data_IF_284938600488
#
_entry.id   IF_284938600488
#
_cell.length_a   1.000
_cell.length_b   1.000
_cell.length_c   1.000
_cell.angle_alpha   90.00
_cell.angle_beta   90.00
_cell.angle_gamma   90.00
#
_symmetry.space_group_name_H-M   'P 1'
#
loop_
_entity.id
_entity.type
_entity.pdbx_description
1 polymer ?
#
# COMPACT_ATOMS: atom_id res chain seq x y z
N UNK A 1 -15.02 -50.33 12.22
CA UNK A 1 -13.78 -49.42 12.26
C UNK A 1 -13.95 -47.78 11.78
N UNK A 2 -13.95 -46.82 12.32
CA UNK A 2 -13.99 -45.31 11.67
C UNK A 2 -12.54 -45.35 10.87
N UNK A 3 -12.82 -45.11 10.11
CA UNK A 3 -11.73 -44.64 8.83
C UNK A 3 -10.85 -42.98 8.66
N UNK A 4 -9.87 -43.10 9.89
CA UNK A 4 -8.81 -42.26 10.62
C UNK A 4 -7.93 -41.06 9.56
N UNK A 5 -8.64 -41.13 8.40
CA UNK A 5 -7.36 -40.30 7.16
C UNK A 5 -8.26 -39.20 6.55
N UNK A 6 -9.32 -39.35 6.63
CA UNK A 6 -10.48 -38.48 5.38
C UNK A 6 -11.32 -37.31 6.08
N UNK A 7 -10.83 -36.07 6.47
CA UNK A 7 -11.91 -35.18 6.42
C UNK A 7 -12.83 -34.47 5.57
N UNK A 8 -14.22 -34.93 5.41
CA UNK A 8 -14.96 -34.48 4.63
C UNK A 8 -15.58 -32.80 5.11
N UNK A 9 -15.18 -32.31 4.19
CA UNK A 9 -15.41 -30.47 4.63
C UNK A 9 -16.99 -30.40 3.49
N UNK A 10 -17.77 -30.28 4.34
CA UNK A 10 -19.16 -29.71 2.91
C UNK A 10 -19.51 -27.89 3.31
N UNK A 11 -18.80 -27.38 2.35
CA UNK A 11 -19.29 -25.90 2.42
C UNK A 11 -20.77 -25.68 1.52
N UNK A 12 -21.44 -24.99 2.44
CA UNK A 12 -22.80 -24.56 1.54
C UNK A 12 -23.47 -23.12 1.35
N UNK A 13 -23.57 -22.55 0.27
CA UNK A 13 -23.55 -21.83 -0.07
C UNK A 13 -24.97 -21.13 -1.01
N UNK A 14 -25.52 -19.94 -0.62
CA UNK A 14 -26.59 -19.68 -1.49
C UNK A 14 -26.37 -18.13 -2.05
N UNK A 15 -26.77 -17.79 -3.36
CA UNK A 15 -26.59 -16.48 -3.66
C UNK A 15 -27.67 -16.03 -3.74
N UNK A 16 -28.05 -14.39 -3.80
CA UNK A 16 -29.01 -13.98 -4.12
C UNK A 16 -28.90 -12.76 -5.13
N UNK A 17 -29.91 -12.52 -6.18
CA UNK A 17 -30.02 -10.90 -7.12
C UNK A 17 -31.11 -10.43 -6.45
N UNK A 18 -30.34 -9.31 -5.69
CA UNK A 18 -30.76 -8.13 -5.02
C UNK A 18 -31.93 -7.63 -6.08
N UNK A 19 -31.64 -7.03 -7.27
CA UNK A 19 -32.34 -6.54 -8.44
C UNK A 19 -33.35 -6.88 -8.66
N UNK A 20 -33.42 -8.43 -8.79
CA UNK A 20 -34.32 -9.24 -9.46
C UNK A 20 -35.10 -9.88 -8.22
N UNK A 21 -35.08 -10.14 -6.66
CA UNK A 21 -35.57 -10.68 -6.38
C UNK A 21 -35.75 -12.12 -6.00
N UNK A 22 -34.79 -12.74 -6.37
CA UNK A 22 -34.69 -14.25 -7.05
C UNK A 22 -33.62 -14.57 -6.35
N UNK A 23 -33.27 -15.74 -5.21
CA UNK A 23 -32.62 -16.35 -4.41
C UNK A 23 -32.49 -17.51 -5.64
N UNK A 24 -31.05 -17.88 -5.67
CA UNK A 24 -31.23 -19.10 -6.07
C UNK A 24 -31.13 -20.86 -5.43
N UNK A 25 -31.24 -21.85 -5.39
CA UNK A 25 -31.05 -23.05 -4.97
C UNK A 25 -29.87 -23.02 -3.94
N UNK A 26 -29.83 -23.43 -2.61
CA UNK A 26 -28.46 -23.57 -2.10
C UNK A 26 -27.67 -24.27 -2.53
N UNK A 27 -26.33 -24.27 -2.72
CA UNK A 27 -25.26 -25.41 -3.83
C UNK A 27 -24.37 -25.69 -2.46
N UNK A 28 -24.31 -27.09 -2.34
CA UNK A 28 -23.41 -27.85 -1.61
C UNK A 28 -22.04 -28.55 -2.25
N UNK A 29 -20.73 -28.11 -1.76
CA UNK A 29 -19.89 -28.40 -2.32
C UNK A 29 -18.85 -29.56 -1.48
N UNK A 30 -18.84 -30.73 -1.43
CA UNK A 30 -18.50 -31.35 -0.62
C UNK A 30 -17.11 -31.63 -0.86
N UNK A 31 -15.84 -31.34 0.02
CA UNK A 31 -14.19 -31.68 -0.29
C UNK A 31 -13.86 -32.52 0.62
N UNK A 32 -13.10 -33.74 0.30
CA UNK A 32 -12.38 -34.75 0.67
C UNK A 32 -11.44 -34.33 1.15
N UNK A 33 -10.51 -34.29 2.02
CA UNK A 33 -9.25 -33.95 2.49
C UNK A 33 -8.56 -34.44 3.06
N UNK A 34 -7.69 -35.27 2.64
CA UNK A 34 -6.72 -36.49 2.62
C UNK A 34 -6.05 -35.82 3.99
N UNK A 35 -6.18 -36.17 5.01
CA UNK A 35 -4.78 -35.69 6.29
C UNK A 35 -3.88 -36.18 5.90
N UNK A 36 -2.87 -35.29 5.76
CA UNK A 36 -1.35 -36.37 6.44
C UNK A 36 -0.73 -37.11 7.45
N UNK A 37 -0.03 -37.63 7.63
CA UNK A 37 -0.16 -38.37 8.83
C UNK A 37 0.84 -37.78 9.39
N UNK A 38 0.01 -37.20 10.93
CA UNK A 38 1.58 -35.95 11.44
C UNK A 38 2.52 -37.04 11.77
N UNK A 39 3.40 -36.97 11.04
CA UNK A 39 4.83 -37.16 11.60
C UNK A 39 5.39 -35.86 12.10
N UNK A 40 5.76 -36.04 13.03
CA UNK A 40 6.80 -34.90 14.33
C UNK A 40 7.52 -34.17 13.74
N UNK A 41 7.34 -33.57 13.35
CA UNK A 41 7.95 -32.62 12.27
C UNK A 41 8.23 -31.41 12.92
N UNK A 42 9.82 -31.23 13.26
CA UNK A 42 9.90 -29.70 13.98
C UNK A 42 8.89 -28.68 13.98
N UNK A 43 8.92 -28.16 15.36
CA UNK A 43 8.23 -26.65 15.54
C UNK A 43 8.94 -25.42 15.20
N UNK A 44 9.16 -25.23 13.91
CA UNK A 44 9.88 -24.40 12.98
C UNK A 44 8.85 -22.87 13.67
N UNK A 45 9.46 -22.37 14.49
CA UNK A 45 8.49 -20.72 14.52
C UNK A 45 7.82 -20.09 13.40
N UNK A 46 6.76 -20.18 13.65
CA UNK A 46 5.81 -19.15 12.56
C UNK A 46 6.11 -17.95 12.84
N UNK A 47 7.06 -17.15 12.06
CA UNK A 47 7.35 -16.06 12.64
C UNK A 47 6.61 -14.98 10.95
N UNK A 48 6.11 -15.83 10.27
CA UNK A 48 5.59 -14.89 9.11
C UNK A 48 4.25 -15.62 8.31
N UNK A 49 3.49 -14.97 7.88
CA UNK A 49 2.47 -15.53 6.92
C UNK A 49 3.27 -16.53 5.95
N UNK A 50 4.15 -16.08 5.41
CA UNK A 50 5.09 -16.69 4.47
C UNK A 50 4.98 -18.14 5.08
N UNK A 51 6.19 -18.38 6.55
CA UNK A 51 6.69 -19.35 7.01
C UNK A 51 4.66 -20.44 6.88
N UNK A 52 3.39 -19.92 6.92
CA UNK A 52 2.09 -21.04 7.59
C UNK A 52 1.90 -21.49 5.83
N UNK A 53 2.17 -20.20 4.91
CA UNK A 53 1.92 -20.83 3.52
C UNK A 53 2.59 -21.94 3.26
N UNK A 54 3.65 -21.99 3.32
CA UNK A 54 5.17 -23.37 3.05
C UNK A 54 4.67 -23.95 4.09
N UNK A 55 4.16 -24.30 5.37
CA UNK A 55 3.45 -25.63 5.67
C UNK A 55 2.07 -26.01 5.52
N UNK A 56 1.29 -25.32 4.74
CA UNK A 56 0.21 -25.42 4.31
C UNK A 56 0.63 -25.93 2.84
N UNK A 57 1.23 -26.46 2.62
CA UNK A 57 1.14 -27.28 1.07
C UNK A 57 0.93 -26.39 -0.11
N UNK A 58 0.53 -25.09 0.31
CA UNK A 58 0.13 -24.23 -0.47
C UNK A 58 1.49 -23.49 -0.95
N UNK A 59 2.36 -24.73 -2.37
CA UNK A 59 2.82 -23.91 -3.08
C UNK A 59 2.18 -22.72 -3.54
N UNK A 60 2.23 -21.62 -4.01
CA UNK A 60 1.32 -20.69 -4.46
C UNK A 60 1.93 -21.18 -6.36
N UNK A 61 1.43 -22.08 -6.58
CA UNK A 61 1.85 -22.39 -8.08
C UNK A 61 0.42 -21.81 -8.76
N UNK A 62 -0.40 -20.90 -8.82
CA UNK A 62 -1.17 -20.22 -9.45
C UNK A 62 -0.18 -18.69 -10.03
N UNK A 63 -0.51 -18.29 -11.31
CA UNK A 63 0.40 -17.07 -11.42
C UNK A 63 -0.31 -16.08 -10.59
N UNK A 64 1.21 -15.58 -10.04
CA UNK A 64 1.54 -14.37 -9.07
C UNK A 64 0.28 -13.41 -9.31
N UNK A 65 -0.74 -13.10 -9.51
CA UNK A 65 -1.40 -11.13 -9.50
C UNK A 65 -0.94 -10.15 -9.66
N UNK A 66 -0.04 -9.50 -9.98
CA UNK A 66 -0.10 -8.07 -9.06
C UNK A 66 -1.22 -7.55 -9.00
N UNK A 67 -0.65 -6.33 -8.24
CA UNK A 67 -2.17 -5.05 -7.57
C UNK A 67 -2.47 -4.67 -8.29
N UNK A 68 -4.12 -4.25 -8.80
CA UNK A 68 -4.11 -3.31 -9.91
C UNK A 68 -3.43 -1.95 -10.19
N UNK A 69 -2.86 -1.55 -8.88
CA UNK A 69 -1.75 -0.30 -9.14
C UNK A 69 -0.19 -0.70 -9.51
N UNK A 70 0.05 -2.05 -9.81
CA UNK A 70 1.44 -2.06 -9.94
C UNK A 70 1.24 -2.54 -11.48
N UNK A 71 0.20 -3.33 -11.82
CA UNK A 71 -0.18 -3.56 -13.19
C UNK A 71 -0.44 -2.73 -13.74
N UNK A 72 -1.15 -1.55 -13.61
CA UNK A 72 -1.50 -0.33 -14.49
C UNK A 72 -0.74 0.97 -13.64
N UNK A 73 0.27 1.57 -13.78
CA UNK A 73 0.73 2.49 -13.64
C UNK A 73 0.32 3.78 -14.30
N UNK A 74 0.06 4.76 -13.77
CA UNK A 74 -0.02 6.01 -14.21
C UNK A 74 0.76 7.06 -14.07
N UNK A 75 1.63 7.45 -14.80
CA UNK A 75 1.98 9.10 -14.33
C UNK A 75 1.33 10.39 -15.71
N UNK A 76 1.15 11.61 -15.02
CA UNK A 76 0.72 12.06 -15.83
C UNK A 76 1.58 13.55 -15.51
N UNK A 77 1.96 14.20 -16.75
CA UNK A 77 2.86 15.44 -16.44
C UNK A 77 2.04 16.30 -17.48
N UNK A 78 2.38 17.88 -17.57
CA UNK A 78 2.09 18.95 -18.59
C UNK A 78 3.16 19.20 -19.57
N UNK A 79 3.00 18.55 -20.94
CA UNK A 79 3.90 18.95 -21.93
C UNK A 79 3.99 20.66 -21.65
N UNK A 80 2.72 21.27 -22.14
CA UNK A 80 2.55 22.77 -21.98
C UNK A 80 1.22 23.25 -21.38
N UNK A 81 0.89 24.37 -21.42
CA UNK A 81 -0.49 25.12 -20.63
C UNK A 81 -1.47 24.33 -20.93
N UNK A 82 -1.49 23.85 -22.35
CA UNK A 82 -2.66 23.63 -22.77
C UNK A 82 -2.72 22.36 -23.23
N UNK A 83 -1.88 21.37 -22.99
CA UNK A 83 -1.89 19.70 -22.82
C UNK A 83 -1.07 19.16 -22.04
N UNK A 84 -1.83 18.36 -21.43
CA UNK A 84 -1.09 17.28 -20.60
C UNK A 84 -0.70 15.91 -21.09
N UNK A 85 0.11 14.95 -20.93
CA UNK A 85 0.71 14.21 -21.34
C UNK A 85 0.56 13.01 -20.32
N UNK A 86 -0.58 12.10 -20.21
CA UNK A 86 -1.13 10.61 -19.69
C UNK A 86 -0.46 9.73 -19.96
N UNK A 87 0.61 9.45 -19.23
CA UNK A 87 1.34 7.66 -19.76
C UNK A 87 1.01 6.23 -18.73
N UNK A 88 0.43 5.35 -19.51
CA UNK A 88 0.02 4.50 -18.65
C UNK A 88 1.01 3.05 -19.17
N UNK A 89 1.38 2.81 -17.99
CA UNK A 89 2.45 1.35 -18.11
C UNK A 89 1.43 0.16 -17.57
N UNK A 90 1.84 -0.89 -18.13
CA UNK A 90 1.01 -1.87 -18.49
C UNK A 90 2.05 -3.27 -18.23
N UNK A 91 1.56 -3.44 -17.12
CA UNK A 91 2.83 -4.91 -16.64
C UNK A 91 2.47 -5.96 -18.19
N UNK A 92 3.38 -6.78 -18.33
CA UNK A 92 3.46 -8.04 -18.92
C UNK A 92 2.22 -8.76 -18.83
N UNK A 93 1.22 -9.51 -19.54
CA UNK A 93 0.38 -10.26 -19.40
C UNK A 93 -1.12 -9.30 -18.91
N UNK A 94 -1.41 -8.23 -18.67
CA UNK A 94 -2.29 -7.27 -18.73
C UNK A 94 -2.89 -6.80 -19.73
N UNK A 95 -4.07 -6.03 -19.44
CA UNK A 95 -4.32 -4.61 -20.45
C UNK A 95 -5.50 -4.03 -19.99
N UNK A 96 -5.57 -3.24 -20.26
CA UNK A 96 -6.77 -1.69 -20.27
C UNK A 96 -7.62 -1.50 -21.22
N UNK A 97 -9.04 -1.55 -20.89
CA UNK A 97 -10.01 -1.32 -21.96
C UNK A 97 -10.11 -0.33 -22.87
N UNK A 98 -9.89 0.25 -24.04
CA UNK A 98 -10.04 1.61 -24.24
C UNK A 98 -10.99 2.12 -23.96
N UNK A 99 -12.46 2.10 -24.17
CA UNK A 99 -13.45 2.16 -24.09
C UNK A 99 -13.92 2.13 -22.66
N UNK A 100 -12.78 2.04 -21.13
CA UNK A 100 -13.20 2.08 -19.98
C UNK A 100 -12.59 3.34 -19.71
N UNK A 101 -11.51 3.41 -20.62
CA UNK A 101 -10.74 5.07 -20.27
C UNK A 101 -11.43 5.89 -20.28
N UNK A 102 -11.30 6.81 -19.09
CA UNK A 102 -12.09 8.03 -18.63
C UNK A 102 -11.37 9.13 -18.27
N UNK A 103 -10.49 10.48 -18.53
CA UNK A 103 -10.25 11.57 -18.00
C UNK A 103 -11.44 12.82 -17.69
N UNK A 104 -11.45 12.95 -16.03
CA UNK A 104 -12.41 14.24 -15.54
C UNK A 104 -11.51 15.42 -14.86
N UNK A 105 -11.83 16.03 -15.07
CA UNK A 105 -11.12 17.12 -14.36
C UNK A 105 -11.77 18.24 -13.05
N UNK A 106 -11.11 17.65 -11.94
CA UNK A 106 -11.45 18.36 -10.51
C UNK A 106 -11.17 19.80 -10.52
N UNK A 107 -10.35 20.17 -10.95
CA UNK A 107 -10.16 21.64 -10.71
C UNK A 107 -8.50 22.19 -11.54
N UNK A 108 -8.73 23.59 -11.45
CA UNK A 108 -7.13 24.08 -12.14
C UNK A 108 -7.18 24.33 -13.68
N UNK A 109 -8.01 23.45 -14.35
CA UNK A 109 -8.38 23.65 -15.82
C UNK A 109 -9.67 22.44 -16.22
N UNK A 110 -10.19 22.98 -17.67
CA UNK A 110 -11.24 22.45 -17.78
C UNK A 110 -10.74 21.54 -19.30
N UNK A 111 -11.07 20.46 -19.24
CA UNK A 111 -10.57 19.33 -20.23
C UNK A 111 -11.63 19.22 -21.55
N UNK A 112 -10.68 19.54 -22.67
CA UNK A 112 -11.11 19.29 -24.04
C UNK A 112 -11.72 18.03 -24.97
N UNK A 113 -12.25 17.92 -25.97
CA UNK A 113 -12.44 17.16 -26.30
C UNK A 113 -10.96 16.06 -27.22
N UNK A 114 -10.40 14.70 -26.61
CA UNK A 114 -9.19 14.02 -26.83
C UNK A 114 -9.46 12.79 -27.29
N UNK A 115 -8.40 12.80 -28.44
CA UNK A 115 -8.58 11.27 -29.13
C UNK A 115 -7.47 10.23 -28.28
N UNK A 116 -7.98 9.40 -27.63
CA UNK A 116 -7.15 8.34 -27.28
C UNK A 116 -6.09 7.68 -28.92
N UNK A 117 -5.16 6.69 -28.55
CA UNK A 117 -4.31 6.18 -29.58
C UNK A 117 -4.78 5.11 -29.62
N UNK A 118 -5.09 4.87 -30.91
CA UNK A 118 -5.43 3.14 -31.37
C UNK A 118 -4.84 1.93 -30.77
N UNK A 119 -6.21 1.24 -30.33
CA UNK A 119 -5.61 0.12 -29.28
C UNK A 119 -5.90 -1.40 -30.55
N UNK A 120 -5.71 -2.28 -30.10
CA UNK A 120 -5.59 -3.41 -30.43
C UNK A 120 -7.14 -4.37 -30.02
N UNK A 121 -7.76 -4.49 -30.90
CA UNK A 121 -8.69 -5.49 -31.45
C UNK A 121 -8.93 -6.75 -30.31
N UNK A 122 -9.46 -7.18 -29.75
CA UNK A 122 -9.27 -8.47 -28.88
C UNK A 122 -10.71 -9.04 -28.76
N UNK A 123 -11.37 -10.93 -29.20
CA UNK A 123 -12.20 -10.98 -28.56
C UNK A 123 -11.77 -11.32 -27.23
N UNK A 124 -12.90 -11.04 -25.91
CA UNK A 124 -13.05 -11.19 -24.70
C UNK A 124 -14.19 -12.17 -24.74
N UNK A 125 -14.15 -12.99 -23.91
CA UNK A 125 -15.49 -14.02 -23.63
C UNK A 125 -16.67 -13.37 -22.72
N UNK A 126 -16.08 -12.31 -21.99
CA UNK A 126 -17.67 -11.41 -21.41
C UNK A 126 -18.19 -10.43 -22.09
N UNK A 127 -17.21 -9.58 -23.22
CA UNK A 127 -17.33 -8.71 -23.49
C UNK A 127 -17.53 -8.42 -25.12
N UNK A 128 -17.44 -9.65 -25.70
CA UNK A 128 -17.29 -9.84 -27.40
C UNK A 128 -15.87 -9.01 -27.86
N UNK A 129 -16.05 -8.85 -28.84
CA UNK A 129 -15.24 -7.65 -29.30
C UNK A 129 -15.11 -6.24 -28.95
N UNK A 130 -13.14 -6.05 -28.35
CA UNK A 130 -13.29 -5.41 -27.31
C UNK A 130 -11.66 -4.45 -27.83
N UNK A 131 -11.45 -3.24 -27.71
CA UNK A 131 -10.46 -2.27 -28.18
C UNK A 131 -9.54 -2.34 -26.57
N UNK A 132 -8.40 -3.44 -26.74
CA UNK A 132 -7.34 -3.01 -25.31
C UNK A 132 -6.27 -2.53 -25.76
N UNK A 133 -5.55 -2.12 -24.82
CA UNK A 133 -4.10 -1.61 -24.31
C UNK A 133 -3.41 -2.71 -23.81
N UNK A 134 -2.50 -3.73 -24.54
CA UNK A 134 -2.28 -4.63 -23.81
C UNK A 134 -0.34 -4.13 -23.68
N UNK A 135 -0.30 -2.83 -23.91
CA UNK A 135 1.01 -2.49 -23.66
C UNK A 135 0.96 -1.29 -23.18
N UNK A 136 2.15 -0.43 -22.50
CA UNK A 136 2.33 0.85 -22.55
C UNK A 136 2.00 2.29 -23.45
N UNK A 137 1.07 2.96 -23.21
CA UNK A 137 0.70 4.00 -24.24
C UNK A 137 0.30 5.28 -23.47
N UNK A 138 0.30 6.00 -24.90
CA UNK A 138 0.41 8.02 -23.94
C UNK A 138 -0.77 8.37 -24.67
N UNK A 139 -1.82 8.95 -23.84
CA UNK A 139 -2.44 9.70 -24.20
C UNK A 139 -2.43 11.31 -23.73
N UNK A 140 -2.51 11.73 -25.13
CA UNK A 140 -2.50 13.35 -24.92
C UNK A 140 -3.82 14.18 -24.56
N UNK A 141 -4.15 15.10 -23.54
CA UNK A 141 -5.39 15.26 -23.46
C UNK A 141 -4.93 17.14 -23.69
N UNK A 142 -5.34 17.64 -24.25
CA UNK A 142 -5.85 19.32 -24.48
C UNK A 142 -7.08 19.12 -23.36
N UNK A 143 -6.35 20.67 -22.57
CA UNK A 143 -6.43 21.40 -21.70
C UNK A 143 -6.78 22.50 -21.85
N UNK A 144 -7.90 23.48 -21.15
CA UNK A 144 -8.33 25.09 -21.55
C UNK A 144 -7.64 25.27 -20.18
N UNK A 145 -6.42 25.58 -19.24
CA UNK A 145 -6.05 25.67 -18.03
C UNK A 145 -6.47 27.04 -17.48
N UNK A 146 -6.96 27.32 -16.23
CA UNK A 146 -7.30 28.93 -15.68
C UNK A 146 -5.86 29.77 -15.75
N UNK A 147 -5.85 30.80 -15.69
CA UNK A 147 -5.43 32.19 -15.88
C UNK A 147 -4.08 31.93 -14.57
N UNK A 148 -4.74 31.87 -13.17
CA UNK A 148 -4.39 31.71 -12.08
C UNK A 148 -3.87 30.28 -11.63
N UNK A 149 -3.91 29.46 -12.21
CA UNK A 149 -3.82 27.48 -11.96
C UNK A 149 -2.28 27.65 -11.99
N UNK A 150 -1.80 27.20 -10.94
CA UNK A 150 -0.17 26.94 -11.13
C UNK A 150 -0.27 25.17 -10.87
N UNK A 151 -1.33 24.78 -10.64
CA UNK A 151 -1.73 23.47 -10.33
C UNK A 151 -2.98 22.73 -10.84
N UNK A 152 -2.67 21.45 -11.42
CA UNK A 152 -4.45 20.90 -12.43
C UNK A 152 -4.74 19.86 -11.37
N UNK A 153 -5.39 19.20 -11.30
CA UNK A 153 -5.74 18.06 -10.40
C UNK A 153 -6.98 17.23 -11.69
N UNK A 154 -6.51 16.20 -11.77
CA UNK A 154 -7.05 15.10 -12.81
C UNK A 154 -7.61 13.73 -12.36
N UNK A 155 -8.62 13.45 -12.54
CA UNK A 155 -8.94 11.84 -12.34
C UNK A 155 -9.21 11.32 -13.33
N UNK A 156 -8.29 9.93 -13.57
CA UNK A 156 -8.34 8.75 -14.44
C UNK A 156 -9.04 7.64 -13.67
N UNK A 157 -10.30 7.11 -14.60
CA UNK A 157 -10.72 5.80 -14.37
C UNK A 157 -10.30 5.43 -15.76
N UNK A 158 -10.24 3.98 -14.95
CA UNK A 158 -9.73 2.86 -15.97
C UNK A 158 -10.07 1.35 -15.50
N UNK A 159 -9.88 0.34 -16.25
CA UNK A 159 -10.26 -0.71 -15.82
C UNK A 159 -9.49 -1.91 -16.90
N UNK A 160 -9.28 -2.91 -16.23
CA UNK A 160 -8.07 -3.77 -16.81
C UNK A 160 -8.42 -5.64 -16.93
N UNK A 161 -7.52 -6.04 -17.00
CA UNK A 161 -7.50 -7.47 -16.88
C UNK A 161 -6.44 -8.16 -16.86
N UNK A 162 -6.27 -9.33 -16.29
CA UNK A 162 -5.04 -9.99 -16.33
C UNK A 162 -5.28 -10.90 -17.72
N UNK A 163 -4.94 -11.26 -18.77
CA UNK A 163 -4.61 -12.16 -19.47
C UNK A 163 -4.99 -13.75 -19.20
N UNK A 164 -4.96 -14.05 -17.73
CA UNK A 164 -4.88 -15.15 -17.14
C UNK A 164 -6.38 -15.37 -16.65
N UNK A 165 -7.01 -14.36 -16.66
CA UNK A 165 -8.48 -14.69 -16.15
C UNK A 165 -8.95 -13.91 -15.52
N UNK A 166 -8.26 -12.82 -14.42
CA UNK A 166 -8.60 -11.71 -13.57
C UNK A 166 -9.33 -10.85 -14.13
N UNK A 167 -10.42 -10.01 -14.12
CA UNK A 167 -10.63 -8.81 -14.13
C UNK A 167 -10.78 -7.76 -12.85
N UNK A 168 -10.06 -7.04 -12.72
CA UNK A 168 -9.99 -5.83 -11.76
C UNK A 168 -11.19 -4.91 -11.91
N UNK A 169 -11.76 -4.30 -11.08
CA UNK A 169 -12.82 -3.79 -10.77
C UNK A 169 -12.58 -2.24 -11.49
N UNK A 170 -13.59 -1.70 -11.67
CA UNK A 170 -13.00 -0.03 -12.31
C UNK A 170 -12.38 0.69 -11.17
N UNK A 171 -11.19 1.24 -10.87
CA UNK A 171 -9.90 1.99 -10.73
C UNK A 171 -10.25 3.26 -11.06
N UNK A 172 -10.17 4.23 -10.19
CA UNK A 172 -9.50 5.64 -10.17
C UNK A 172 -8.51 6.23 -9.36
N UNK A 173 -7.94 6.78 -10.13
CA UNK A 173 -6.49 7.42 -9.68
C UNK A 173 -6.59 9.34 -10.03
N UNK A 174 -6.51 9.50 -9.03
CA UNK A 174 -6.43 11.06 -8.67
C UNK A 174 -4.81 11.80 -9.02
N UNK A 175 -4.45 12.55 -9.45
CA UNK A 175 -3.12 13.40 -10.05
C UNK A 175 -3.17 14.48 -9.85
N UNK A 176 -2.47 15.06 -9.17
CA UNK A 176 -1.85 16.39 -9.07
C UNK A 176 -0.97 16.74 -9.47
N UNK A 177 -1.38 17.66 -10.81
CA UNK A 177 0.16 18.05 -11.89
C UNK A 177 0.29 19.54 -12.11
N UNK A 178 1.65 19.86 -11.99
CA UNK A 178 2.07 21.21 -12.07
C UNK A 178 2.01 22.00 -13.29
N UNK A 179 1.71 23.13 -13.87
CA UNK A 179 1.89 23.77 -14.86
C UNK A 179 2.98 24.50 -15.14
N UNK A 180 3.52 24.54 -16.79
CA UNK A 180 4.74 25.90 -16.24
C UNK A 180 4.19 26.73 -16.35
N UNK A 181 4.84 27.97 -15.45
CA UNK A 181 5.08 28.89 -15.73
C UNK A 181 4.49 29.88 -16.80
N UNK A 182 3.70 30.68 -17.24
CA UNK A 182 4.00 31.30 -18.07
C UNK A 182 5.06 32.91 -17.62
N UNK A 183 5.88 32.17 -17.87
CA UNK A 183 7.63 32.89 -18.12
C UNK A 183 7.50 33.60 -19.82
N UNK A 184 7.17 34.89 -20.01
CA UNK A 184 7.27 35.51 -20.97
C UNK A 184 8.56 35.26 -21.54
N UNK A 185 8.95 35.45 -22.37
CA UNK A 185 10.41 34.84 -22.69
C UNK A 185 10.79 36.06 -22.89
N UNK A 186 11.69 36.62 -21.69
CA UNK A 186 12.18 38.09 -21.81
C UNK A 186 13.21 38.00 -21.36
N UNK A 187 14.13 37.05 -20.70
CA UNK A 187 15.33 37.31 -20.49
C UNK A 187 16.36 35.93 -19.91
N UNK A 188 17.15 35.57 -21.63
CA UNK A 188 18.63 34.79 -21.13
C UNK A 188 19.28 35.51 -19.95
N UNK A 189 19.61 34.73 -18.98
CA UNK A 189 21.15 35.17 -18.37
C UNK A 189 21.08 33.94 -17.62
N UNK A 190 22.34 33.41 -17.55
CA UNK A 190 23.07 32.57 -17.02
C UNK A 190 23.63 33.09 -15.74
N UNK A 191 23.36 32.18 -14.54
CA UNK A 191 24.01 32.03 -13.93
C UNK A 191 24.02 30.91 -13.02
N UNK A 192 24.44 29.44 -12.48
CA UNK A 192 24.11 28.47 -11.46
C UNK A 192 24.82 28.70 -10.48
N UNK A 193 23.89 28.95 -9.31
CA UNK A 193 24.63 28.47 -8.01
C UNK A 193 23.51 28.16 -7.52
N UNK A 194 23.34 27.49 -6.41
CA UNK A 194 23.15 27.22 -4.53
C UNK A 194 21.62 26.41 -4.41
N UNK A 195 21.73 24.83 -4.86
CA UNK A 195 22.05 24.09 -3.04
C UNK A 195 20.56 23.64 -2.65
N UNK A 196 20.13 22.30 -3.02
CA UNK A 196 18.98 21.87 -2.24
C UNK A 196 19.52 22.42 -0.53
N UNK A 197 18.71 22.06 0.15
CA UNK A 197 18.50 22.33 1.65
C UNK A 197 17.14 22.18 1.92
N UNK A 198 17.54 20.33 2.62
CA UNK A 198 16.61 19.88 3.31
C UNK A 198 16.42 20.65 4.44
N UNK A 199 14.77 20.46 4.91
CA UNK A 199 14.42 20.84 6.17
C UNK A 199 14.59 20.07 7.30
N UNK A 200 15.49 20.22 7.84
CA UNK A 200 15.67 19.87 9.22
C UNK A 200 15.65 20.58 10.41
N UNK A 201 14.84 21.06 10.97
CA UNK A 201 14.99 22.33 11.74
C UNK A 201 15.78 21.59 13.17
N UNK A 202 17.04 22.51 13.35
CA UNK A 202 17.84 22.44 13.94
C UNK A 202 18.56 23.70 14.98
N UNK A 203 17.67 24.27 15.51
CA UNK A 203 17.67 25.49 16.23
C UNK A 203 18.29 24.68 17.55
N UNK A 204 19.82 24.41 17.63
CA UNK A 204 20.69 24.88 18.70
C UNK A 204 21.99 24.77 18.64
N UNK A 205 22.81 25.77 18.55
CA UNK A 205 24.52 26.16 18.38
C UNK A 205 25.13 25.53 18.81
N UNK A 206 26.26 24.60 18.10
CA UNK A 206 27.27 23.99 18.35
C UNK A 206 28.72 24.78 19.34
N UNK A 207 29.02 24.63 20.48
CA UNK A 207 30.39 24.49 20.63
C UNK A 207 30.92 24.21 21.88
N UNK A 208 31.42 22.97 22.27
CA UNK A 208 32.48 22.36 22.91
C UNK A 208 32.85 21.21 23.51
N UNK A 209 33.79 20.22 22.74
CA UNK A 209 34.43 19.29 23.27
C UNK A 209 35.07 20.24 25.13
N UNK A 210 33.60 19.72 25.84
CA UNK A 210 34.03 19.88 27.43
C UNK A 210 33.32 19.05 27.90
N UNK A 211 34.26 18.00 28.92
CA UNK A 211 33.71 16.84 29.37
C UNK A 211 32.42 16.88 29.98
N UNK A 212 31.66 15.87 30.20
CA UNK A 212 30.26 15.66 30.42
C UNK A 212 29.95 16.54 31.75
N UNK A 213 29.16 17.42 32.02
CA UNK A 213 29.78 17.73 33.81
C UNK A 213 28.09 17.04 33.80
N UNK A 214 27.70 16.56 35.07
CA UNK A 214 26.75 15.56 35.27
C UNK A 214 25.37 16.89 35.24
N UNK A 215 25.59 18.07 34.96
CA UNK A 215 24.35 18.90 34.25
C UNK A 215 23.62 18.89 33.54
N UNK A 216 24.41 18.91 32.36
CA UNK A 216 24.36 18.04 30.63
C UNK A 216 23.14 16.84 31.09
N UNK A 217 23.92 15.71 31.85
CA UNK A 217 23.47 14.64 31.33
C UNK A 217 22.39 14.42 31.84
N UNK A 218 21.90 15.36 33.34
CA UNK A 218 20.05 15.59 33.74
C UNK A 218 19.32 16.08 32.67
N UNK A 219 20.17 17.16 31.86
CA UNK A 219 19.14 18.10 30.60
C UNK A 219 18.89 16.96 29.89
N UNK A 220 19.90 16.37 29.08
CA UNK A 220 19.73 14.96 28.42
C UNK A 220 19.02 14.00 28.58
N UNK A 221 19.14 13.46 29.59
CA UNK A 221 18.17 12.56 30.38
C UNK A 221 16.70 13.03 30.52
N UNK A 222 16.28 14.68 30.95
CA UNK A 222 15.09 14.93 31.40
C UNK A 222 14.83 15.36 29.53
N UNK A 223 15.38 15.79 29.17
CA UNK A 223 14.70 15.84 27.79
C UNK A 223 14.87 14.56 26.98
N UNK A 224 14.86 13.99 26.89
CA UNK A 224 14.69 11.91 26.57
C UNK A 224 13.93 11.35 27.04
N UNK A 225 13.92 11.67 28.59
CA UNK A 225 12.59 11.60 29.01
C UNK A 225 11.08 11.98 28.44
N UNK A 226 10.92 13.31 28.44
CA UNK A 226 10.49 14.01 28.11
C UNK A 226 9.62 14.02 26.71
N UNK A 227 10.71 13.66 25.53
CA UNK A 227 10.18 13.04 24.24
C UNK A 227 9.77 11.82 24.15
N UNK A 228 10.43 10.59 25.29
CA UNK A 228 9.78 9.54 25.35
C UNK A 228 8.28 9.74 25.62
N UNK A 229 7.69 10.92 26.91
CA UNK A 229 6.59 10.41 27.23
C UNK A 229 5.88 10.90 26.17
N UNK A 230 6.21 12.13 25.44
CA UNK A 230 5.21 12.76 24.11
C UNK A 230 5.24 11.74 23.02
N UNK A 231 6.04 10.74 22.95
CA UNK A 231 5.87 9.57 21.77
C UNK A 231 4.93 8.66 22.41
N UNK A 232 4.74 8.18 23.84
CA UNK A 232 3.82 7.55 24.41
C UNK A 232 2.89 7.56 24.15
N UNK A 233 2.13 8.96 24.48
CA UNK A 233 0.67 9.70 23.55
C UNK A 233 0.49 9.65 22.19
N UNK A 234 1.21 9.24 21.48
CA UNK A 234 1.24 9.56 20.38
C UNK A 234 0.25 7.73 19.90
N UNK A 235 -1.05 7.93 18.93
CA UNK A 235 -2.05 7.22 18.12
C UNK A 235 -1.92 6.10 18.00
N UNK A 236 -0.44 5.45 18.60
CA UNK A 236 0.05 4.19 17.68
C UNK A 236 0.42 3.01 18.79
N UNK A 237 0.73 3.72 20.11
CA UNK A 237 0.47 2.82 21.24
C UNK A 237 -1.31 2.45 22.06
N UNK A 238 -1.89 3.29 22.09
CA UNK A 238 -3.26 3.51 22.81
C UNK A 238 -3.93 1.44 22.07
N UNK A 239 -3.81 1.62 21.11
CA UNK A 239 -4.26 0.18 20.49
C UNK A 239 -3.96 -1.07 21.52
N UNK A 240 -2.83 -1.05 21.97
CA UNK A 240 -2.44 -2.01 23.13
C UNK A 240 -2.99 -2.05 24.40
N UNK A 241 -3.21 -1.21 24.70
CA UNK A 241 -4.05 -0.84 26.08
C UNK A 241 -5.40 -1.28 26.05
N UNK A 242 -5.92 -1.75 25.54
CA UNK A 242 -7.37 -2.72 25.36
C UNK A 242 -6.43 -4.19 25.59
N UNK A 243 -6.04 -4.66 24.95
CA UNK A 243 -5.43 -6.21 24.84
C UNK A 243 -4.39 -6.48 26.88
N UNK A 244 -4.14 -5.62 27.34
CA UNK A 244 -3.83 -5.63 28.37
C UNK A 244 -5.17 -5.56 29.18
N UNK A 245 -5.97 -4.90 28.99
CA UNK A 245 -7.11 -4.89 29.94
C UNK A 245 -7.71 -6.05 29.77
N UNK A 246 -8.00 -6.84 28.20
CA UNK A 246 -8.32 -7.75 28.35
C UNK A 246 -8.21 -9.13 29.01
N UNK A 247 -6.92 -9.07 28.75
CA UNK A 247 -6.24 -10.36 29.59
C UNK A 247 -5.71 -10.50 30.87
N UNK A 248 -6.12 -9.42 31.52
CA UNK A 248 -6.56 -8.95 33.35
C UNK A 248 -7.85 -9.46 34.22
N UNK A 249 -8.91 -8.98 32.80
CA UNK A 249 -10.29 -8.95 33.05
C UNK A 249 -10.91 -9.94 33.13
N UNK A 250 -10.27 -11.17 32.37
CA UNK A 250 -10.71 -12.54 31.90
C UNK A 250 -10.54 -13.57 32.44
N UNK A 251 -9.73 -13.90 33.20
CA UNK A 251 -8.45 -15.12 33.59
C UNK A 251 -8.50 -15.43 34.88
N UNK A 252 -9.92 -16.42 35.71
CA UNK A 252 -9.36 -16.59 37.11
C UNK A 252 -8.73 -17.79 37.03
N UNK A 253 -7.92 -18.22 36.45
CA UNK A 253 -6.93 -19.47 36.66
C UNK A 253 -5.94 -19.36 35.75
N UNK A 254 -5.34 -18.34 35.31
CA UNK A 254 -3.91 -18.30 34.82
C UNK A 254 -3.07 -17.59 35.81
N UNK A 255 -2.07 -18.89 35.85
CA UNK A 255 -1.40 -18.32 37.42
C UNK A 255 -0.51 -16.60 36.83
N UNK A 256 -0.24 -15.82 38.51
CA UNK A 256 0.56 -14.60 38.15
C UNK A 256 2.09 -14.44 37.92
N UNK A 257 2.54 -16.07 37.68
CA UNK A 257 3.71 -16.06 36.67
C UNK A 257 3.99 -15.99 35.46
N UNK A 258 2.69 -16.27 34.69
CA UNK A 258 3.24 -16.41 33.47
C UNK A 258 2.71 -15.17 32.55
N UNK A 259 1.64 -14.15 33.29
CA UNK A 259 1.39 -12.74 33.01
C UNK A 259 2.91 -12.10 33.59
N UNK A 260 3.66 -12.02 34.30
CA UNK A 260 4.84 -11.39 34.76
C UNK A 260 6.14 -11.95 33.86
N UNK A 261 6.14 -13.11 33.18
CA UNK A 261 6.77 -13.67 32.25
C UNK A 261 6.44 -13.43 30.68
N UNK A 262 5.45 -12.68 30.68
CA UNK A 262 5.00 -12.77 29.04
C UNK A 262 4.87 -10.58 29.08
N UNK A 263 5.46 -10.14 30.27
CA UNK A 263 5.55 -8.74 30.71
C UNK A 263 6.89 -8.40 30.25
N UNK A 264 8.06 -9.22 31.15
CA UNK A 264 9.46 -9.36 31.16
C UNK A 264 9.66 -9.50 29.64
N UNK A 265 9.24 -10.65 28.48
CA UNK A 265 9.94 -10.89 27.66
C UNK A 265 9.23 -9.69 26.61
N UNK A 266 8.14 -9.18 26.82
CA UNK A 266 7.82 -8.07 26.22
C UNK A 266 9.00 -6.76 26.09
N UNK A 267 8.86 -7.03 27.52
CA UNK A 267 9.73 -5.51 27.94
C UNK A 267 11.21 -5.82 27.50
N UNK A 268 11.93 -6.98 27.68
CA UNK A 268 13.10 -7.30 27.00
C UNK A 268 13.31 -6.97 25.50
N UNK A 269 12.40 -7.43 24.57
CA UNK A 269 12.63 -7.65 23.41
C UNK A 269 12.17 -5.93 22.69
N UNK A 270 11.45 -5.00 23.28
CA UNK A 270 11.48 -3.70 22.62
C UNK A 270 12.37 -3.04 23.39
N UNK A 271 13.47 -3.31 24.69
CA UNK A 271 14.37 -2.97 24.66
C UNK A 271 15.66 -3.01 24.36
N UNK A 272 15.50 -4.37 23.40
CA UNK A 272 16.92 -4.90 22.40
C UNK A 272 16.40 -4.08 21.59
N UNK A 273 15.22 -4.05 20.43
CA UNK A 273 15.69 -3.22 19.44
C UNK A 273 15.52 -2.18 19.40
N UNK A 274 15.29 -1.50 20.38
CA UNK A 274 15.93 0.25 20.57
C UNK A 274 16.86 0.68 20.74
N UNK A 275 17.71 -0.33 21.87
CA UNK A 275 19.50 -0.66 21.54
C UNK A 275 19.76 -0.56 20.35
N UNK A 276 19.65 -1.93 19.60
CA UNK A 276 20.05 -1.54 18.61
C UNK A 276 19.79 -0.29 17.67
N UNK A 277 18.53 0.28 17.40
CA UNK A 277 18.54 1.66 16.58
C UNK A 277 19.54 2.80 17.38
N UNK A 278 19.35 2.76 18.86
CA UNK A 278 20.00 3.37 19.38
C UNK A 278 21.78 3.66 19.19
N UNK A 279 22.18 1.78 19.10
CA UNK A 279 23.54 1.85 18.53
C UNK A 279 24.18 2.16 16.95
N UNK A 280 23.17 2.12 16.21
CA UNK A 280 23.32 2.08 14.90
C UNK A 280 23.48 3.92 15.06
N UNK A 281 22.19 4.08 15.18
CA UNK A 281 22.26 5.97 14.94
C UNK A 281 23.68 6.91 15.67
N UNK A 282 23.67 6.22 16.85
CA UNK A 282 25.45 6.79 18.00
C UNK A 282 26.76 6.55 16.78
N UNK A 283 26.17 5.51 15.84
CA UNK A 283 27.64 5.41 15.24
C UNK A 283 27.45 5.99 14.09
N UNK A 284 26.51 6.25 13.46
CA UNK A 284 26.45 7.48 12.14
C UNK A 284 26.34 8.34 12.54
N UNK A 285 26.43 9.16 13.69
CA UNK A 285 26.84 10.27 14.06
C UNK A 285 25.62 11.60 14.39
#
# INVERSE_FOLDING_TARGET
>A
APDLGKLQLTARGQGCNDPVGVCYAPIAHTVALTLPETTAGQSSAINSVTDLQQLLGVAASGPEFLAAEEAFRLEARSDRRDTLIAQFFVAPGYYLYRDKLRFEMLAGATLEEHALPPGVSKQDPYFGEVTIFPADFTAELPIVADAAASEVRLIAHFQGCAEQGICYPPAKKTLLISLPSIISDAAASENPNLSASAEAGNNTEPAKKEAVSTQALVGYLGAAFGTGLLLSFTPCVLPLIPILLGTIVGQSGAGRGRATALSVVYVLGTVATYAVIGAVAGATG
#
